data_IF_075585000616
#
_entry.id   IF_075585000616
#
_cell.length_a   1.000
_cell.length_b   1.000
_cell.length_c   1.000
_cell.angle_alpha   90.00
_cell.angle_beta   90.00
_cell.angle_gamma   90.00
#
_symmetry.space_group_name_H-M   'P 1'
#
loop_
_entity.id
_entity.type
_entity.pdbx_description
1 polymer ?
#
# COMPACT_ATOMS: atom_id res chain seq x y z
N UNK A 1 15.27 -75.65 -41.17
CA UNK A 1 15.71 -74.33 -39.86
C UNK A 1 16.21 -73.90 -40.20
N UNK A 2 16.13 -72.84 -41.74
CA UNK A 2 16.31 -71.70 -41.47
C UNK A 2 15.44 -70.55 -41.68
N UNK A 3 14.11 -71.46 -42.47
CA UNK A 3 13.05 -70.77 -42.02
C UNK A 3 12.38 -70.53 -40.66
N UNK A 4 12.52 -71.26 -39.47
CA UNK A 4 12.56 -71.23 -38.15
C UNK A 4 12.99 -70.03 -37.85
N UNK A 5 14.55 -70.15 -38.11
CA UNK A 5 15.17 -68.93 -37.02
C UNK A 5 14.77 -67.62 -37.56
N UNK A 6 14.48 -67.34 -38.88
CA UNK A 6 14.53 -66.07 -39.51
C UNK A 6 12.88 -65.14 -38.90
N UNK A 7 11.88 -66.67 -38.90
CA UNK A 7 10.26 -66.20 -37.95
C UNK A 7 10.60 -66.03 -36.61
N UNK A 8 11.25 -66.56 -35.77
CA UNK A 8 12.14 -66.40 -34.68
C UNK A 8 12.98 -65.33 -34.11
N UNK A 9 13.95 -64.46 -35.43
CA UNK A 9 14.39 -63.30 -35.08
C UNK A 9 13.25 -62.42 -35.60
N UNK A 10 12.05 -62.47 -36.72
CA UNK A 10 11.25 -61.31 -36.98
C UNK A 10 10.13 -61.24 -35.66
N UNK A 11 10.31 -62.60 -34.62
CA UNK A 11 9.03 -62.17 -33.53
C UNK A 11 9.85 -61.40 -32.24
N UNK A 12 11.23 -61.79 -32.42
CA UNK A 12 11.68 -61.28 -31.13
C UNK A 12 12.17 -59.46 -31.55
N UNK A 13 12.45 -59.17 -32.92
CA UNK A 13 12.42 -57.75 -33.36
C UNK A 13 11.06 -57.17 -33.02
N UNK A 14 9.98 -57.21 -33.40
CA UNK A 14 8.42 -57.11 -33.11
C UNK A 14 8.09 -57.02 -31.31
N UNK A 15 9.03 -58.14 -30.38
CA UNK A 15 8.85 -57.94 -29.31
C UNK A 15 9.23 -56.67 -28.52
N UNK A 16 10.60 -56.67 -29.52
CA UNK A 16 11.52 -55.23 -28.93
C UNK A 16 10.92 -53.90 -29.16
N UNK A 17 9.73 -53.96 -30.52
CA UNK A 17 9.37 -52.47 -30.44
C UNK A 17 8.19 -52.43 -30.07
N UNK A 18 7.66 -53.61 -29.74
CA UNK A 18 6.76 -53.60 -28.74
C UNK A 18 6.92 -52.91 -27.29
N UNK A 19 7.88 -53.38 -26.90
CA UNK A 19 8.35 -52.50 -25.27
C UNK A 19 8.70 -51.24 -25.74
N UNK A 20 9.32 -50.99 -26.52
CA UNK A 20 9.74 -49.50 -27.02
C UNK A 20 8.42 -48.51 -26.92
N UNK A 21 7.78 -49.14 -27.60
CA UNK A 21 6.17 -48.85 -27.46
C UNK A 21 5.56 -48.52 -26.05
N UNK A 22 5.79 -49.48 -25.46
CA UNK A 22 4.82 -49.83 -23.91
C UNK A 22 5.97 -48.52 -23.40
N UNK A 23 6.82 -48.28 -22.94
CA UNK A 23 7.71 -47.45 -22.56
C UNK A 23 7.41 -46.11 -22.69
N UNK A 24 7.33 -45.98 -24.23
CA UNK A 24 6.67 -44.47 -24.77
C UNK A 24 5.44 -44.03 -23.82
N UNK A 25 4.68 -45.07 -24.06
CA UNK A 25 3.16 -44.84 -23.41
C UNK A 25 3.25 -44.62 -22.04
N UNK A 26 3.85 -45.15 -21.12
CA UNK A 26 4.07 -45.10 -19.94
C UNK A 26 4.48 -44.11 -19.50
N UNK A 27 5.84 -43.21 -20.46
CA UNK A 27 6.47 -42.16 -19.75
C UNK A 27 5.69 -40.81 -20.70
N UNK A 28 4.33 -41.20 -21.75
CA UNK A 28 3.75 -40.01 -22.16
C UNK A 28 2.40 -40.21 -21.09
N UNK A 29 2.12 -40.97 -20.32
CA UNK A 29 1.28 -41.37 -19.02
C UNK A 29 1.68 -40.59 -17.74
N UNK A 30 2.89 -40.96 -17.51
CA UNK A 30 3.58 -40.32 -16.62
C UNK A 30 3.36 -38.61 -16.78
N UNK A 31 4.08 -37.88 -18.14
CA UNK A 31 3.73 -36.47 -18.09
C UNK A 31 2.06 -36.44 -18.03
N UNK A 32 1.57 -36.68 -18.82
CA UNK A 32 0.24 -36.13 -18.66
C UNK A 32 -0.22 -36.12 -17.60
N UNK A 33 -0.35 -36.67 -16.10
CA UNK A 33 -1.16 -36.97 -14.99
C UNK A 33 0.45 -36.16 -14.32
N UNK A 34 1.19 -35.48 -14.68
CA UNK A 34 1.92 -34.29 -13.57
C UNK A 34 1.97 -33.01 -14.54
N UNK A 35 1.65 -32.66 -15.57
CA UNK A 35 0.95 -31.51 -16.31
C UNK A 35 -0.99 -31.55 -15.57
N UNK A 36 -1.69 -32.47 -15.54
CA UNK A 36 -2.39 -32.29 -15.13
C UNK A 36 -2.37 -31.73 -13.71
N UNK A 37 -1.69 -32.67 -12.91
CA UNK A 37 -1.53 -32.14 -11.25
C UNK A 37 -1.44 -31.06 -11.06
N UNK A 38 -0.16 -30.10 -11.91
CA UNK A 38 -0.02 -29.06 -12.09
C UNK A 38 -0.87 -27.90 -12.52
N UNK A 39 -1.73 -28.03 -13.72
CA UNK A 39 -2.78 -27.48 -14.04
C UNK A 39 -3.63 -27.39 -12.72
N UNK A 40 -4.32 -28.14 -12.06
CA UNK A 40 -5.69 -28.65 -10.60
C UNK A 40 -4.62 -27.56 -10.03
N UNK A 41 -3.27 -27.96 -9.34
CA UNK A 41 -2.83 -26.40 -8.61
C UNK A 41 -3.09 -24.82 -9.11
N UNK A 42 -2.72 -24.81 -10.14
CA UNK A 42 -2.20 -23.78 -10.86
C UNK A 42 -3.83 -23.02 -11.05
N UNK A 43 -5.06 -23.90 -11.23
CA UNK A 43 -6.30 -23.59 -11.15
C UNK A 43 -6.86 -22.97 -9.54
N UNK A 44 -6.75 -23.74 -8.78
CA UNK A 44 -6.79 -23.85 -7.66
C UNK A 44 -6.24 -22.39 -6.81
N UNK A 45 -5.16 -21.86 -6.99
CA UNK A 45 -4.14 -20.30 -7.03
C UNK A 45 -5.16 -19.36 -7.38
N UNK A 46 -5.17 -19.68 -8.67
CA UNK A 46 -6.24 -18.59 -9.76
C UNK A 46 -7.76 -18.23 -8.93
N UNK A 47 -8.26 -19.34 -8.53
CA UNK A 47 -9.28 -19.50 -7.46
C UNK A 47 -9.91 -18.91 -6.72
N UNK A 48 -8.47 -18.69 -5.90
CA UNK A 48 -8.13 -18.19 -4.47
C UNK A 48 -7.97 -16.72 -4.80
N UNK A 49 -7.61 -16.51 -5.84
CA UNK A 49 -7.83 -14.94 -6.23
C UNK A 49 -8.92 -14.45 -6.99
N UNK A 50 -9.84 -15.54 -7.89
CA UNK A 50 -11.17 -14.71 -7.83
C UNK A 50 -12.02 -13.78 -7.30
N UNK A 51 -12.26 -13.95 -6.06
CA UNK A 51 -13.17 -13.52 -5.20
C UNK A 51 -12.16 -12.09 -4.51
N UNK A 52 -11.16 -11.88 -4.93
CA UNK A 52 -10.49 -10.40 -4.67
C UNK A 52 -11.06 -9.20 -5.75
N UNK A 53 -10.57 -9.87 -7.00
CA UNK A 53 -11.07 -9.37 -8.51
C UNK A 53 -12.45 -8.96 -8.31
N UNK A 54 -13.23 -9.55 -8.43
CA UNK A 54 -15.13 -8.84 -8.16
C UNK A 54 -14.95 -8.03 -7.19
N UNK A 55 -14.29 -7.75 -5.94
CA UNK A 55 -14.19 -6.92 -4.80
C UNK A 55 -13.78 -5.59 -5.12
N UNK A 56 -12.51 -5.96 -5.87
CA UNK A 56 -11.38 -4.59 -6.51
C UNK A 56 -12.58 -3.52 -7.63
N UNK A 57 -13.12 -4.73 -8.55
CA UNK A 57 -13.88 -3.96 -9.24
C UNK A 57 -15.19 -3.27 -8.99
N UNK A 58 -15.91 -3.86 -7.66
CA UNK A 58 -16.89 -3.01 -6.76
C UNK A 58 -16.21 -1.54 -6.01
N UNK A 59 -15.36 -1.99 -5.72
CA UNK A 59 -14.37 -0.72 -5.11
C UNK A 59 -14.12 0.48 -6.09
N UNK A 60 -14.02 -0.33 -7.35
CA UNK A 60 -12.96 0.97 -8.10
C UNK A 60 -14.75 1.74 -8.73
N UNK A 61 -15.44 0.71 -9.00
CA UNK A 61 -16.81 1.07 -9.50
C UNK A 61 -17.88 2.01 -8.61
N UNK A 62 -17.37 1.80 -6.99
CA UNK A 62 -17.84 2.77 -6.11
C UNK A 62 -16.91 4.12 -6.04
N UNK A 63 -16.03 3.74 -6.14
CA UNK A 63 -14.80 5.44 -6.43
C UNK A 63 -14.75 6.00 -7.38
N UNK A 64 -15.28 5.70 -8.91
CA UNK A 64 -15.47 6.33 -9.73
C UNK A 64 -16.57 7.01 -10.12
N UNK A 65 -17.34 6.86 -8.82
CA UNK A 65 -19.33 7.57 -8.76
C UNK A 65 -18.59 8.46 -7.69
N UNK A 66 -17.42 8.85 -6.84
CA UNK A 66 -17.40 10.31 -6.51
C UNK A 66 -16.95 11.34 -7.79
N UNK A 67 -17.30 12.25 -7.30
CA UNK A 67 -17.49 13.48 -8.43
C UNK A 67 -15.90 14.10 -8.06
N UNK A 68 -15.42 14.08 -9.30
CA UNK A 68 -13.89 14.55 -9.48
C UNK A 68 -13.61 16.40 -9.16
N UNK A 69 -13.99 16.74 -7.92
CA UNK A 69 -13.98 17.49 -7.52
C UNK A 69 -13.31 18.51 -6.69
N UNK A 70 -12.82 19.79 -6.32
CA UNK A 70 -11.83 20.03 -5.79
C UNK A 70 -12.13 19.76 -4.18
N UNK A 71 -13.34 20.78 -4.01
CA UNK A 71 -14.28 19.82 -2.45
C UNK A 71 -14.03 18.50 -2.05
N UNK A 72 -14.28 18.08 -2.41
CA UNK A 72 -14.14 16.38 -2.34
C UNK A 72 -12.74 15.93 -1.76
N UNK A 73 -11.97 16.32 -2.97
CA UNK A 73 -10.18 16.37 -2.59
C UNK A 73 -9.72 16.68 -1.80
N UNK A 74 -10.52 18.00 -1.34
CA UNK A 74 -9.87 18.82 -0.04
C UNK A 74 -10.39 17.91 1.31
N UNK A 75 -11.41 16.83 1.09
CA UNK A 75 -11.49 16.00 2.41
C UNK A 75 -10.80 14.90 2.19
N UNK A 76 -10.43 14.63 1.25
CA UNK A 76 -9.69 13.46 1.34
C UNK A 76 -8.74 13.24 2.25
N UNK A 77 -8.00 14.23 2.55
CA UNK A 77 -6.53 14.62 3.69
C UNK A 77 -6.97 14.99 4.25
N UNK A 78 -7.45 14.85 6.11
CA UNK A 78 -8.02 15.47 6.87
C UNK A 78 -6.36 15.08 8.02
N UNK A 79 -6.41 16.03 8.86
CA UNK A 79 -5.76 15.81 10.03
C UNK A 79 -6.13 14.71 11.23
N UNK A 80 -5.42 13.74 11.85
CA UNK A 80 -5.68 12.81 12.36
C UNK A 80 -6.04 13.05 13.69
N UNK A 81 -5.56 14.55 14.49
CA UNK A 81 -6.14 14.16 15.54
C UNK A 81 -6.31 15.97 15.76
N UNK A 82 -7.13 16.41 16.30
CA UNK A 82 -7.25 18.07 17.02
C UNK A 82 -6.20 18.77 16.64
N UNK A 83 -5.17 18.35 17.48
CA UNK A 83 -3.70 19.13 17.70
C UNK A 83 -3.39 19.37 16.11
N UNK A 84 -2.99 18.24 14.91
CA UNK A 84 -2.64 18.80 14.38
C UNK A 84 -3.71 19.42 13.12
N UNK A 85 -5.08 19.56 13.40
CA UNK A 85 -5.83 20.56 13.28
C UNK A 85 -5.39 22.03 13.18
N UNK A 86 -5.37 22.19 14.75
CA UNK A 86 -4.88 23.57 15.25
C UNK A 86 -3.51 23.62 14.29
N UNK A 87 -2.50 23.14 14.59
CA UNK A 87 -1.17 23.11 13.71
C UNK A 87 -1.29 23.80 12.54
N UNK A 88 -2.09 22.99 11.60
CA UNK A 88 -3.01 23.38 10.37
C UNK A 88 -3.04 24.74 10.11
N UNK A 89 -4.53 25.14 11.29
CA UNK A 89 -4.98 26.22 10.93
C UNK A 89 -3.80 27.50 10.71
N UNK A 90 -3.12 27.13 12.32
CA UNK A 90 -1.98 27.92 12.75
C UNK A 90 -0.93 28.50 11.79
N UNK A 91 -0.56 27.32 10.92
CA UNK A 91 0.29 27.44 9.34
C UNK A 91 -0.57 28.21 8.52
N UNK A 92 -1.66 28.28 8.32
CA UNK A 92 -2.48 28.72 7.19
C UNK A 92 -2.63 29.96 7.53
N UNK A 93 -2.66 30.88 8.93
CA UNK A 93 -2.77 32.13 9.24
C UNK A 93 -1.54 32.69 9.38
N UNK A 94 -0.58 32.21 9.37
CA UNK A 94 0.76 32.53 9.20
C UNK A 94 0.76 33.03 8.14
N UNK A 95 0.88 32.35 7.02
CA UNK A 95 0.95 32.82 5.95
C UNK A 95 -0.12 33.26 5.20
N UNK A 96 -1.29 33.29 5.62
CA UNK A 96 -2.58 34.43 5.00
C UNK A 96 -2.04 35.89 5.71
N UNK A 97 -1.14 35.94 6.69
CA UNK A 97 -1.01 37.36 7.02
C UNK A 97 0.74 38.28 6.38
N UNK A 98 1.35 37.22 6.20
CA UNK A 98 2.67 37.22 4.84
C UNK A 98 1.73 37.46 4.20
N UNK A 99 0.99 37.35 3.03
CA UNK A 99 0.44 37.21 1.98
C UNK A 99 -0.19 38.78 2.27
N UNK A 100 -1.18 39.41 3.26
CA UNK A 100 -1.48 40.19 3.44
C UNK A 100 -0.76 41.77 3.89
N UNK A 101 0.71 41.62 4.33
CA UNK A 101 2.03 42.57 4.31
C UNK A 101 2.03 42.57 3.30
N UNK A 102 2.26 41.43 2.26
CA UNK A 102 2.99 41.86 1.22
C UNK A 102 1.92 43.10 0.22
N UNK A 103 0.34 42.36 0.62
CA UNK A 103 -0.48 43.07 -0.31
C UNK A 103 -0.53 44.70 0.53
N UNK A 104 -0.50 45.11 1.80
CA UNK A 104 -0.08 46.75 1.87
C UNK A 104 0.94 47.09 1.46
N UNK A 105 1.82 46.19 0.91
CA UNK A 105 3.27 46.84 0.76
C UNK A 105 3.18 47.01 -0.67
N UNK A 106 2.82 46.75 -1.56
CA UNK A 106 1.60 46.95 -3.16
C UNK A 106 1.40 47.84 -2.96
N UNK A 107 -0.10 48.42 -1.98
CA UNK A 107 -1.10 49.20 -1.44
C UNK A 107 -0.59 50.74 -1.58
N UNK A 108 0.82 50.46 -0.50
CA UNK A 108 1.64 51.78 -0.17
C UNK A 108 2.72 52.89 -1.58
N UNK A 109 3.04 51.25 -1.91
CA UNK A 109 4.06 51.61 -3.48
C UNK A 109 2.72 52.54 -4.62
N UNK A 110 1.43 51.73 -4.77
CA UNK A 110 0.76 52.06 -5.16
C UNK A 110 -0.33 53.14 -5.05
N UNK A 111 0.15 53.79 -3.94
CA UNK A 111 -0.69 55.27 -3.57
C UNK A 111 -1.93 55.14 -3.46
N UNK A 112 -2.37 54.28 -2.97
CA UNK A 112 -3.74 53.76 -2.56
C UNK A 112 -3.75 53.76 -0.84
N UNK A 113 -2.75 53.78 -0.34
CA UNK A 113 -2.55 53.86 1.39
C UNK A 113 -1.90 54.67 1.89
N UNK A 114 -2.14 55.28 2.70
CA UNK A 114 -1.19 56.58 3.65
C UNK A 114 -0.31 56.01 3.94
N UNK A 115 0.99 56.84 4.53
CA UNK A 115 2.26 55.88 5.00
C UNK A 115 2.06 55.68 6.44
N UNK A 116 0.68 56.82 7.32
CA UNK A 116 0.69 56.77 8.39
C UNK A 116 -0.37 55.35 8.81
N UNK A 117 -0.96 55.39 7.75
CA UNK A 117 -2.25 54.25 8.03
C UNK A 117 -1.46 52.43 7.33
N UNK A 118 -0.22 52.72 7.24
CA UNK A 118 0.71 51.66 6.38
C UNK A 118 1.07 51.32 7.71
N UNK A 119 1.32 51.83 8.72
CA UNK A 119 2.56 52.11 9.65
C UNK A 119 1.67 51.04 10.77
N UNK A 120 0.10 51.46 10.87
CA UNK A 120 -0.98 51.08 11.79
C UNK A 120 -1.19 49.56 11.84
N UNK A 121 -1.61 49.40 10.19
CA UNK A 121 -2.13 48.23 9.92
C UNK A 121 -0.48 47.24 9.91
N UNK A 122 0.26 47.66 9.46
CA UNK A 122 1.81 46.75 9.74
C UNK A 122 1.57 45.95 11.00
N UNK A 123 1.66 47.40 11.54
CA UNK A 123 2.02 46.59 13.51
C UNK A 123 1.30 46.08 13.97
N UNK A 124 -0.07 46.26 13.63
CA UNK A 124 -1.84 45.28 13.95
C UNK A 124 -1.01 44.09 13.53
N UNK A 125 -0.62 43.88 12.20
CA UNK A 125 -0.62 42.42 11.77
C UNK A 125 0.41 41.75 12.12
N UNK A 126 1.84 42.68 12.08
CA UNK A 126 3.05 42.28 13.06
C UNK A 126 2.74 41.72 14.33
N UNK A 127 1.92 42.23 15.15
CA UNK A 127 1.67 41.54 16.24
C UNK A 127 0.99 40.42 16.33
N UNK A 128 0.02 39.95 15.03
CA UNK A 128 -0.68 38.58 15.11
C UNK A 128 0.05 37.58 14.27
N UNK A 129 1.07 38.73 13.44
CA UNK A 129 1.96 36.90 12.98
C UNK A 129 2.70 36.87 14.31
N UNK A 130 3.31 37.60 15.16
CA UNK A 130 4.40 36.91 15.94
C UNK A 130 3.09 35.98 17.13
N UNK A 131 1.76 36.43 17.32
CA UNK A 131 0.94 35.32 18.21
C UNK A 131 1.27 34.02 17.30
N UNK A 132 0.64 34.06 16.26
CA UNK A 132 0.23 33.28 15.62
C UNK A 132 1.62 32.03 15.53
N UNK A 133 2.78 32.46 14.99
CA UNK A 133 3.89 31.80 15.25
C UNK A 133 4.61 31.46 16.44
N UNK A 134 4.36 31.73 17.57
CA UNK A 134 4.46 31.39 18.84
C UNK A 134 3.45 30.33 19.20
N UNK A 135 2.22 30.32 18.94
CA UNK A 135 1.26 29.52 19.30
C UNK A 135 1.51 28.39 18.29
N UNK A 136 2.55 28.38 17.51
CA UNK A 136 2.83 27.37 16.79
C UNK A 136 3.50 26.67 16.42
N UNK A 137 4.83 27.32 17.33
CA UNK A 137 5.71 26.78 17.34
C UNK A 137 5.67 25.92 18.66
N UNK A 138 5.03 25.95 19.67
CA UNK A 138 4.72 25.23 20.62
C UNK A 138 3.55 24.37 20.25
N UNK A 139 2.82 24.55 19.61
CA UNK A 139 1.61 22.98 18.86
C UNK A 139 2.47 22.32 17.70
N UNK A 140 3.92 22.55 17.48
CA UNK A 140 4.39 21.96 16.88
C UNK A 140 5.63 20.85 17.40
N UNK A 141 6.23 20.95 18.00
CA UNK A 141 6.33 20.53 19.61
C UNK A 141 5.59 19.89 20.17
N UNK A 142 4.70 19.82 20.46
CA UNK A 142 3.56 19.11 20.93
C UNK A 142 3.23 17.64 19.93
N UNK A 143 2.77 18.29 18.67
CA UNK A 143 2.63 17.22 17.64
C UNK A 143 3.72 16.00 17.28
N UNK A 144 4.90 16.78 17.72
CA UNK A 144 6.59 15.74 17.50
C UNK A 144 6.62 15.12 18.77
N UNK A 145 6.15 15.46 19.76
CA UNK A 145 6.41 14.15 20.73
C UNK A 145 4.93 13.37 20.47
N UNK A 146 3.56 13.93 20.11
CA UNK A 146 2.59 13.25 20.03
C UNK A 146 2.87 11.69 19.16
N UNK A 147 3.35 12.37 17.91
CA UNK A 147 3.80 11.40 17.14
C UNK A 147 5.06 10.58 17.09
N UNK A 148 5.93 11.10 17.85
CA UNK A 148 6.94 10.09 18.12
C UNK A 148 6.68 9.02 19.06
N UNK A 149 5.76 9.08 19.85
CA UNK A 149 4.99 8.16 21.09
C UNK A 149 4.43 7.22 20.05
N UNK A 150 3.28 7.34 19.20
CA UNK A 150 2.61 6.82 18.35
C UNK A 150 3.27 5.73 17.41
N UNK A 151 4.38 6.25 16.99
CA UNK A 151 5.56 5.21 16.30
C UNK A 151 5.99 4.49 16.92
N UNK A 152 5.92 5.09 18.55
CA UNK A 152 6.45 3.65 19.38
C UNK A 152 5.44 2.77 19.83
N UNK A 153 4.56 2.70 19.83
CA UNK A 153 3.59 2.18 20.32
C UNK A 153 2.74 1.48 18.86
N UNK A 154 3.54 1.89 17.42
CA UNK A 154 3.05 1.00 16.45
C UNK A 154 4.58 0.21 16.18
N UNK A 155 5.60 0.60 16.67
CA UNK A 155 6.33 -0.82 16.59
C UNK A 155 6.06 -1.56 18.48
N UNK A 156 5.39 -1.06 19.15
CA UNK A 156 5.13 -2.15 20.71
C UNK A 156 3.96 -3.07 19.68
N UNK A 157 2.79 -2.82 19.23
CA UNK A 157 1.86 -3.47 18.64
C UNK A 157 2.35 -4.38 17.59
N UNK A 158 3.18 -3.72 16.74
CA UNK A 158 4.04 -4.65 15.52
C UNK A 158 4.87 -6.16 16.06
N UNK A 159 5.46 -5.55 16.77
CA UNK A 159 6.04 -6.67 18.33
C UNK A 159 5.36 -8.04 18.98
N UNK A 160 4.25 -7.11 19.36
CA UNK A 160 2.82 -8.35 19.95
C UNK A 160 2.16 -8.86 19.05
N UNK A 161 1.94 -8.30 17.84
CA UNK A 161 1.50 -8.86 16.67
C UNK A 161 2.23 -10.07 16.18
N UNK A 162 3.42 -9.95 15.84
CA UNK A 162 4.31 -10.39 15.31
C UNK A 162 4.47 -11.81 16.13
N UNK A 163 4.22 -11.85 17.84
CA UNK A 163 4.74 -12.64 18.65
C UNK A 163 3.42 -13.65 18.34
N UNK A 164 2.08 -13.32 18.34
CA UNK A 164 0.92 -13.96 18.70
C UNK A 164 0.74 -14.88 16.68
N UNK A 165 1.36 -14.33 15.92
CA UNK A 165 1.63 -15.19 14.57
C UNK A 165 2.34 -15.91 14.67
N UNK A 166 3.63 -15.95 15.59
CA UNK A 166 4.11 -16.80 15.65
C UNK A 166 4.33 -17.86 16.73
N UNK A 167 3.23 -17.81 17.55
CA UNK A 167 2.67 -18.79 18.54
C UNK A 167 1.64 -19.91 18.13
N UNK A 168 1.13 -18.79 17.15
CA UNK A 168 -0.07 -20.36 15.92
C UNK A 168 0.21 -21.17 15.16
N UNK A 169 1.78 -20.75 14.34
CA UNK A 169 2.69 -21.35 13.79
C UNK A 169 3.67 -22.70 14.30
N UNK A 170 3.74 -22.98 15.66
CA UNK A 170 4.55 -24.06 15.81
C UNK A 170 3.65 -24.73 16.84
N UNK A 171 3.10 -25.88 16.65
CA UNK A 171 2.67 -27.35 17.64
C UNK A 171 3.87 -28.08 16.65
N UNK A 172 5.12 -28.37 17.39
CA UNK A 172 5.86 -29.58 17.88
C UNK A 172 6.69 -29.84 18.25
N UNK A 173 7.27 -30.37 19.36
CA UNK A 173 8.42 -31.19 19.90
C UNK A 173 9.07 -30.48 20.72
N UNK A 174 9.03 -30.54 22.04
CA UNK A 174 9.43 -31.31 23.35
C UNK A 174 8.85 -32.28 23.56
N UNK A 175 9.28 -32.98 23.15
CA UNK A 175 9.05 -34.77 23.96
C UNK A 175 10.47 -34.94 24.36
N UNK A 176 10.68 -35.01 25.82
CA UNK A 176 11.46 -35.36 27.06
C UNK A 176 11.77 -36.84 26.46
N UNK A 177 13.31 -36.62 26.41
CA UNK A 177 13.69 -38.43 26.74
C UNK A 177 14.92 -38.08 27.32
#
# INVERSE_FOLDING_TARGET
>A
MLHLLSKAEGYLDTREQSLNQFERLYRCGGAMREARGLLEEKKTELLAYSPAVDKVEDLVGRLTQLPDNLEVHSKCIEPVDDLQTHALELLSEIHALDDALELLERSLKAGQLSCEEYVRRVSDMGRKQFEARFLFARVAEAVNRSSAKTAHACQVFLRESTRDLFLEMNPLKCRRS
#
